data_IF_780828770598
#
_entry.id   IF_780828770598
#
_cell.length_a   1.000
_cell.length_b   1.000
_cell.length_c   1.000
_cell.angle_alpha   90.00
_cell.angle_beta   90.00
_cell.angle_gamma   90.00
#
_symmetry.space_group_name_H-M   'P 1'
#
loop_
_entity.id
_entity.type
_entity.pdbx_description
1 polymer ?
#
# COMPACT_ATOMS: atom_id res chain seq x y z
N UNK A 1 7.24 -0.40 15.93
CA UNK A 1 6.71 -0.88 14.52
C UNK A 1 6.11 0.34 13.94
N UNK A 2 6.45 0.07 12.85
CA UNK A 2 5.76 1.18 11.72
C UNK A 2 5.29 0.94 10.53
N UNK A 3 4.27 1.36 10.51
CA UNK A 3 3.32 0.45 8.66
C UNK A 3 3.01 1.28 8.18
N UNK A 4 2.87 0.91 6.86
CA UNK A 4 2.44 1.64 5.80
C UNK A 4 1.56 0.00 5.00
N UNK A 5 0.20 0.41 4.79
CA UNK A 5 -0.98 -0.05 4.73
C UNK A 5 -0.64 0.36 2.90
N UNK A 6 -0.74 -0.29 2.06
CA UNK A 6 -0.47 -0.07 0.88
C UNK A 6 -1.56 -0.76 -0.50
N UNK A 7 -2.48 -0.25 -1.20
CA UNK A 7 -3.27 -0.32 -1.87
C UNK A 7 -2.21 -0.48 -3.54
N UNK A 8 -2.90 -1.32 -4.33
CA UNK A 8 -2.04 -1.18 -5.45
C UNK A 8 -2.64 -1.01 -6.62
N UNK A 9 -4.13 -1.18 -7.29
CA UNK A 9 -4.35 -0.33 -8.41
C UNK A 9 -4.62 0.99 -7.62
N UNK A 10 -3.77 2.14 -8.95
CA UNK A 10 -4.23 3.15 -8.55
C UNK A 10 -3.27 3.80 -7.40
N UNK A 11 -2.42 3.14 -6.87
CA UNK A 11 -1.12 3.40 -6.43
C UNK A 11 0.13 3.17 -7.10
N UNK A 12 0.48 2.22 -7.35
CA UNK A 12 1.38 1.75 -8.04
C UNK A 12 1.19 1.78 -9.87
N UNK A 13 0.62 1.85 -10.00
CA UNK A 13 0.19 1.84 -11.29
C UNK A 13 -1.12 2.77 -11.72
N UNK A 14 -1.03 3.07 -12.97
CA UNK A 14 -2.00 3.74 -13.33
C UNK A 14 -2.66 3.78 -14.80
N UNK A 15 -3.72 4.12 -15.74
CA UNK A 15 -3.96 3.68 -16.93
C UNK A 15 -2.48 4.21 -17.85
N UNK A 16 -1.24 4.81 -17.35
CA UNK A 16 -0.55 4.89 -18.51
C UNK A 16 0.36 3.66 -18.14
N UNK A 17 0.36 3.18 -17.58
CA UNK A 17 1.50 2.23 -17.06
C UNK A 17 1.51 0.77 -18.41
N UNK A 18 2.44 0.80 -18.61
CA UNK A 18 2.44 -0.30 -19.75
C UNK A 18 2.68 -1.94 -19.16
N UNK A 19 3.68 -2.28 -17.85
CA UNK A 19 3.60 -3.26 -17.52
C UNK A 19 2.16 -3.76 -17.69
N UNK A 20 2.27 -5.44 -17.87
CA UNK A 20 0.82 -6.24 -17.47
C UNK A 20 1.09 -7.59 -16.67
N UNK A 21 0.25 -8.30 -16.40
CA UNK A 21 0.23 -8.63 -15.19
C UNK A 21 -0.89 -10.08 -15.72
N UNK A 22 -1.11 -10.82 -16.64
CA UNK A 22 -1.99 -11.63 -17.44
C UNK A 22 -2.58 -10.69 -17.96
N UNK A 23 -2.47 -9.83 -19.04
CA UNK A 23 -3.26 -8.97 -19.89
C UNK A 23 -3.82 -7.66 -18.53
N UNK A 24 -3.71 -7.65 -17.08
CA UNK A 24 -4.65 -6.60 -16.57
C UNK A 24 -3.26 -5.84 -16.64
N UNK A 25 -3.54 -4.34 -16.04
CA UNK A 25 -2.62 -3.23 -15.62
C UNK A 25 -1.64 -3.97 -14.71
N UNK A 26 -0.08 -3.84 -14.54
CA UNK A 26 0.83 -4.78 -13.54
C UNK A 26 1.26 -3.80 -12.78
N UNK A 27 2.51 -3.24 -12.12
CA UNK A 27 3.17 -2.50 -11.82
C UNK A 27 3.97 -1.86 -12.15
N UNK A 28 4.08 -0.37 -12.11
CA UNK A 28 5.20 0.55 -12.41
C UNK A 28 6.48 0.67 -11.79
N UNK A 29 7.30 0.18 -12.20
CA UNK A 29 8.74 -0.07 -11.71
C UNK A 29 8.78 1.50 -10.97
N UNK A 30 8.50 2.40 -11.49
CA UNK A 30 9.10 3.94 -11.22
C UNK A 30 7.91 4.15 -9.86
N UNK A 31 6.67 3.88 -9.89
CA UNK A 31 5.96 4.07 -8.49
C UNK A 31 6.72 3.10 -7.66
N UNK A 32 6.78 2.07 -7.81
CA UNK A 32 7.86 1.15 -6.72
C UNK A 32 9.25 1.74 -6.55
N UNK A 33 9.82 2.60 -7.01
CA UNK A 33 11.19 3.45 -6.91
C UNK A 33 10.46 4.94 -5.84
N UNK A 34 9.70 5.25 -6.26
CA UNK A 34 8.65 6.38 -5.22
C UNK A 34 8.41 5.88 -3.54
N UNK A 35 7.86 4.39 -3.74
CA UNK A 35 7.73 3.16 -2.50
C UNK A 35 8.99 2.90 -1.52
N UNK A 36 9.85 2.84 -2.33
CA UNK A 36 11.11 2.41 -1.87
C UNK A 36 11.95 3.48 -1.29
N UNK A 37 11.51 4.97 -1.39
CA UNK A 37 12.50 6.16 -0.74
C UNK A 37 11.51 6.18 0.26
N UNK A 38 10.33 5.94 0.02
CA UNK A 38 9.23 6.30 1.55
C UNK A 38 9.76 4.85 2.62
N UNK A 39 10.33 3.81 2.44
CA UNK A 39 10.11 3.06 3.01
C UNK A 39 11.69 3.01 3.53
N UNK A 40 12.83 3.28 2.85
CA UNK A 40 14.28 3.80 3.38
C UNK A 40 14.44 5.28 4.27
N UNK A 41 13.48 5.88 4.16
CA UNK A 41 13.50 7.18 5.36
C UNK A 41 12.59 6.78 6.52
N UNK A 42 11.44 6.18 5.91
CA UNK A 42 10.41 6.18 7.08
C UNK A 42 10.50 4.61 8.06
N UNK A 43 11.50 3.47 7.59
CA UNK A 43 11.87 2.07 8.00
C UNK A 43 10.10 1.45 8.14
N UNK A 44 9.08 1.99 7.41
CA UNK A 44 8.36 1.17 7.96
C UNK A 44 8.06 -0.08 6.85
N UNK A 45 7.20 -0.81 7.69
CA UNK A 45 7.08 -2.33 6.74
C UNK A 45 5.63 -2.38 6.06
N UNK A 46 5.52 -3.03 4.86
CA UNK A 46 4.59 -2.56 4.13
C UNK A 46 3.45 -3.89 4.36
N UNK A 47 2.38 -3.36 4.91
CA UNK A 47 1.00 -4.40 5.07
C UNK A 47 0.16 -4.25 3.89
N UNK A 48 -0.32 -4.60 2.65
CA UNK A 48 -1.45 -4.90 1.67
C UNK A 48 -2.53 -5.10 2.02
N UNK A 49 -3.31 -4.27 1.97
CA UNK A 49 -5.09 -3.95 1.57
C UNK A 49 -5.57 -4.48 -0.02
N UNK A 50 -4.95 -3.95 -0.88
CA UNK A 50 -5.30 -4.00 -1.89
C UNK A 50 -6.01 -6.12 -2.70
N UNK A 51 -6.80 -5.89 -2.90
CA UNK A 51 -7.32 -7.27 -3.60
C UNK A 51 -6.63 -7.74 -4.00
N UNK A 52 -5.27 -7.48 -4.64
CA UNK A 52 -4.17 -8.57 -4.78
C UNK A 52 -3.88 -9.72 -3.49
N UNK A 53 -3.84 -9.27 -2.64
CA UNK A 53 -3.89 -10.38 -1.57
C UNK A 53 -4.27 -11.05 -1.31
N UNK A 54 -5.40 -11.86 -2.40
CA UNK A 54 -6.47 -12.75 -2.49
C UNK A 54 -5.49 -13.56 -2.91
N UNK A 55 -4.59 -13.20 -3.86
CA UNK A 55 -3.54 -14.29 -4.83
C UNK A 55 -2.18 -13.94 -3.76
N UNK A 56 -1.66 -13.82 -3.06
CA UNK A 56 -0.35 -13.66 -2.50
C UNK A 56 -0.67 -13.75 -0.81
N UNK A 57 0.49 -14.87 -0.51
CA UNK A 57 0.76 -15.40 0.45
C UNK A 57 2.02 -14.66 1.50
N UNK A 58 1.51 -14.71 2.73
CA UNK A 58 2.94 -13.73 3.42
C UNK A 58 3.84 -14.63 4.15
N UNK A 59 3.43 -15.92 3.97
CA UNK A 59 4.74 -16.98 4.52
C UNK A 59 4.47 -18.19 3.82
N UNK A 60 4.22 -18.91 2.92
CA UNK A 60 3.92 -20.22 2.50
C UNK A 60 3.80 -19.33 1.04
N UNK A 61 4.60 -19.21 0.53
CA UNK A 61 5.11 -18.42 -0.92
C UNK A 61 4.95 -19.43 -2.06
N UNK A 62 4.62 -20.40 -1.98
CA UNK A 62 4.08 -22.03 -2.79
C UNK A 62 2.74 -21.53 -3.23
N UNK A 63 2.22 -21.26 -2.05
CA UNK A 63 0.47 -20.66 -2.08
C UNK A 63 0.27 -19.62 -2.95
N UNK A 64 1.01 -18.88 -3.16
CA UNK A 64 0.81 -17.81 -4.42
C UNK A 64 0.58 -18.22 -5.69
N UNK A 65 -0.45 -17.26 -5.62
CA UNK A 65 -0.97 -17.21 -7.74
C UNK A 65 -0.25 -16.35 -8.49
N UNK A 66 -0.35 -16.16 -9.34
CA UNK A 66 -0.12 -15.52 -10.67
C UNK A 66 0.40 -14.02 -10.31
N UNK A 67 -0.61 -13.54 -9.70
CA UNK A 67 -0.50 -12.03 -9.31
C UNK A 67 0.36 -11.98 -8.45
N UNK A 68 0.03 -12.71 -7.05
CA UNK A 68 1.20 -12.98 -6.06
C UNK A 68 2.51 -12.67 -6.11
N UNK A 69 2.99 -13.68 -6.94
CA UNK A 69 4.41 -13.77 -7.42
C UNK A 69 4.49 -12.58 -7.93
N UNK A 70 3.66 -12.48 -8.99
CA UNK A 70 4.12 -10.80 -10.01
C UNK A 70 4.95 -9.52 -8.72
N UNK A 71 3.74 -9.73 -7.60
CA UNK A 71 3.83 -8.39 -6.90
C UNK A 71 5.06 -8.39 -5.90
N UNK A 72 5.20 -9.64 -5.64
CA UNK A 72 6.88 -10.02 -5.01
C UNK A 72 7.80 -9.74 -5.89
N UNK A 73 7.72 -10.17 -6.99
CA UNK A 73 9.26 -9.69 -7.77
C UNK A 73 9.41 -8.21 -8.35
N UNK A 74 8.22 -7.68 -8.51
CA UNK A 74 7.87 -6.08 -8.50
C UNK A 74 8.74 -5.43 -7.33
N UNK A 75 8.18 -5.99 -6.31
CA UNK A 75 8.71 -5.26 -5.14
C UNK A 75 10.30 -5.90 -4.81
N UNK A 76 10.47 -7.06 -5.06
CA UNK A 76 11.96 -7.40 -4.64
C UNK A 76 12.54 -6.73 -5.86
N UNK A 77 12.00 -6.09 -7.23
CA UNK A 77 13.90 -5.55 -7.95
C UNK A 77 13.79 -4.22 -7.46
N UNK A 78 13.11 -3.81 -5.91
CA UNK A 78 13.90 -2.61 -5.66
C UNK A 78 13.82 -2.96 -3.86
N UNK A 79 14.38 -4.61 -3.74
CA UNK A 79 14.94 -4.82 -2.17
C UNK A 79 13.85 -4.73 -1.56
N UNK A 80 12.53 -5.14 -1.83
CA UNK A 80 11.31 -4.26 -1.06
C UNK A 80 10.42 -5.73 -1.09
N UNK A 81 9.57 -5.94 0.65
CA UNK A 81 8.71 -7.08 0.98
C UNK A 81 7.49 -6.96 1.40
N UNK A 82 6.38 -7.05 1.15
CA UNK A 82 5.20 -7.19 2.01
C UNK A 82 5.30 -7.93 3.27
N UNK A 83 4.90 -7.81 4.46
CA UNK A 83 4.93 -8.33 5.25
C UNK A 83 3.67 -9.26 5.60
N UNK A 84 2.84 -8.99 4.94
CA UNK A 84 1.01 -9.54 5.69
C UNK A 84 0.52 -8.54 4.77
N UNK A 85 -1.24 -9.18 5.41
CA UNK A 85 -2.25 -8.65 4.37
C UNK A 85 -3.11 -8.45 5.48
N UNK A 86 -4.33 -7.45 5.46
CA UNK A 86 -5.58 -7.18 5.97
C UNK A 86 -6.87 -8.56 5.80
N UNK A 87 -7.31 -8.85 6.40
CA UNK A 87 -8.70 -9.11 6.44
C UNK A 87 -9.64 -8.81 6.06
N UNK A 88 -10.51 -8.45 5.12
CA UNK A 88 -11.17 -7.41 5.19
C UNK A 88 -12.34 -8.05 3.92
N UNK A 89 -14.11 -7.70 3.73
CA UNK A 89 -14.52 -7.70 2.09
C UNK A 89 -14.54 -6.38 1.15
N UNK A 90 -15.26 -6.45 0.81
CA UNK A 90 -15.28 -5.36 -0.50
C UNK A 90 -15.42 -4.04 -0.10
N UNK A 91 -16.10 -4.19 1.35
CA UNK A 91 -16.91 -2.79 1.89
C UNK A 91 -16.27 -2.22 3.31
N UNK A 92 -15.71 -2.94 3.71
CA UNK A 92 -14.87 -2.70 5.09
C UNK A 92 -13.56 -2.63 5.09
N UNK A 93 -12.63 -2.13 4.50
CA UNK A 93 -11.20 -1.96 4.63
C UNK A 93 -10.83 -1.44 5.44
N UNK A 94 -11.66 -0.54 5.92
CA UNK A 94 -11.38 0.13 7.26
C UNK A 94 -10.90 -0.47 8.75
N UNK A 95 -12.02 -1.33 8.36
CA UNK A 95 -12.14 -2.33 9.22
C UNK A 95 -11.08 -3.17 9.45
N UNK A 96 -10.59 -3.70 8.05
CA UNK A 96 -9.67 -4.62 7.60
C UNK A 96 -8.49 -4.09 8.78
N UNK A 97 -8.42 -2.61 8.18
CA UNK A 97 -6.84 -1.98 8.52
C UNK A 97 -7.19 -2.13 10.24
N UNK A 98 -8.27 -1.76 11.07
CA UNK A 98 -7.83 -1.48 12.54
C UNK A 98 -8.15 -2.97 12.98
N UNK A 99 -8.84 -3.97 12.70
CA UNK A 99 -8.36 -5.85 13.05
C UNK A 99 -7.17 -5.76 13.18
N UNK A 100 -5.95 -5.37 12.15
CA UNK A 100 -4.78 -5.99 11.88
C UNK A 100 -4.03 -4.80 12.97
N UNK A 101 -4.32 -3.67 13.54
CA UNK A 101 -3.37 -2.62 14.12
C UNK A 101 -3.48 -3.11 15.84
N UNK A 102 -5.05 -3.69 15.71
CA UNK A 102 -5.55 -4.26 17.12
C UNK A 102 -3.93 -5.65 17.62
N UNK A 103 -4.02 -6.34 17.15
CA UNK A 103 -2.97 -7.67 17.11
C UNK A 103 -1.79 -6.83 16.91
N UNK A 104 -1.60 -5.91 16.19
CA UNK A 104 0.02 -5.44 16.20
C UNK A 104 -0.03 -4.23 16.15
N UNK A 105 0.62 -3.90 17.27
CA UNK A 105 0.57 -2.00 17.98
C UNK A 105 1.62 -1.55 16.94
N UNK A 106 0.90 -0.60 16.81
CA UNK A 106 1.79 0.48 16.08
C UNK A 106 1.92 1.66 16.73
N UNK A 107 3.74 2.32 16.35
CA UNK A 107 3.80 3.29 17.28
C UNK A 107 3.24 4.69 15.89
N UNK A 108 3.21 4.11 14.55
CA UNK A 108 3.06 5.15 13.49
C UNK A 108 2.63 4.55 11.72
N UNK A 109 1.45 4.83 11.57
CA UNK A 109 1.03 4.13 10.43
C UNK A 109 0.34 5.22 9.37
N UNK A 110 0.45 4.83 7.88
CA UNK A 110 -0.06 5.36 6.72
C UNK A 110 -0.87 4.52 5.90
N UNK A 111 -2.00 4.95 4.92
CA UNK A 111 -2.70 4.16 4.62
C UNK A 111 -2.46 5.10 3.29
N UNK A 112 -1.90 4.10 1.87
CA UNK A 112 -1.98 4.93 0.79
C UNK A 112 -2.84 3.64 -0.24
N UNK A 113 -3.90 4.42 -0.72
CA UNK A 113 -5.10 4.31 -1.31
C UNK A 113 -5.56 5.26 -2.38
N UNK A 114 -6.10 4.51 -3.84
CA UNK A 114 -6.86 6.03 -4.49
C UNK A 114 -7.87 5.86 -4.77
N UNK A 115 -8.99 5.42 -3.31
CA UNK A 115 -10.19 5.38 -2.78
C UNK A 115 -10.71 6.03 -1.69
N UNK A 116 -11.82 6.25 -1.47
CA UNK A 116 -12.02 6.96 -0.02
C UNK A 116 -13.25 5.65 0.28
N UNK A 117 -12.72 4.98 1.48
CA UNK A 117 -13.77 3.83 1.31
C UNK A 117 -14.88 3.99 2.50
N UNK A 118 -15.95 3.46 2.51
CA UNK A 118 -17.31 4.37 3.15
C UNK A 118 -17.16 4.17 4.53
N UNK A 119 -16.29 2.78 4.79
CA UNK A 119 -15.74 3.15 6.77
C UNK A 119 -14.38 3.57 7.17
N UNK A 120 -13.73 4.27 6.57
CA UNK A 120 -12.81 5.30 6.42
C UNK A 120 -13.03 5.89 7.92
N UNK A 121 -14.00 6.95 7.92
CA UNK A 121 -14.10 7.72 9.00
C UNK A 121 -14.30 7.10 10.38
N UNK A 122 -15.38 6.55 9.73
CA UNK A 122 -15.60 5.35 11.35
C UNK A 122 -14.75 4.54 11.97
N UNK A 123 -13.85 3.97 11.09
CA UNK A 123 -12.39 3.59 11.10
C UNK A 123 -11.51 3.85 11.69
N UNK A 124 -11.48 5.62 12.23
CA UNK A 124 -10.37 6.14 12.07
C UNK A 124 -8.84 6.15 11.26
N UNK A 125 -9.37 5.97 9.99
CA UNK A 125 -8.79 5.69 9.03
C UNK A 125 -8.56 6.95 8.19
N UNK A 126 -9.14 7.79 8.15
CA UNK A 126 -9.15 9.44 7.32
C UNK A 126 -7.94 10.03 7.67
N UNK A 127 -7.35 10.44 8.97
CA UNK A 127 -5.98 10.99 9.49
C UNK A 127 -5.37 10.42 8.94
N UNK A 128 -5.18 9.29 8.65
CA UNK A 128 -3.85 8.36 8.06
C UNK A 128 -3.31 8.43 6.70
N UNK A 129 -4.90 8.65 5.79
CA UNK A 129 -4.99 8.65 4.60
C UNK A 129 -4.20 9.23 3.58
N UNK A 130 -3.82 8.67 3.00
CA UNK A 130 -2.99 9.60 1.71
C UNK A 130 -3.88 9.26 0.36
N UNK A 131 -4.71 9.62 -0.39
CA UNK A 131 -4.97 10.01 -1.55
C UNK A 131 -3.79 9.67 -2.55
N UNK A 132 -4.04 9.19 -3.35
CA UNK A 132 -2.98 8.72 -4.85
C UNK A 132 -3.81 9.00 -6.42
N UNK A 133 -5.37 9.49 -5.75
CA UNK A 133 -6.23 10.18 -6.30
C UNK A 133 -6.88 11.18 -6.56
N UNK A 134 -7.19 11.82 -7.59
CA UNK A 134 -7.99 12.87 -7.13
C UNK A 134 -9.33 13.07 -8.47
N UNK A 135 -10.35 13.99 -8.21
CA UNK A 135 -11.39 13.84 -9.34
C UNK A 135 -10.49 14.47 -11.15
N UNK A 136 -9.36 15.04 -10.67
CA UNK A 136 -8.87 15.41 -12.11
C UNK A 136 -7.59 14.74 -12.40
N UNK A 137 -7.01 13.75 -11.14
CA UNK A 137 -5.55 12.95 -11.45
C UNK A 137 -5.67 11.78 -10.83
N UNK A 138 -5.30 10.63 -11.71
CA UNK A 138 -5.45 9.38 -11.41
C UNK A 138 -3.99 8.84 -11.42
N UNK A 139 -3.15 9.43 -11.36
CA UNK A 139 -1.43 9.30 -11.54
C UNK A 139 -0.99 8.00 -10.90
N UNK A 140 -2.05 8.10 -8.92
CA UNK A 140 -1.15 7.19 -8.62
C UNK A 140 -0.27 7.88 -7.48
N UNK A 141 0.82 6.72 -6.75
CA UNK A 141 1.95 7.58 -6.34
C UNK A 141 2.63 8.73 -7.38
N UNK A 142 3.53 9.62 -6.81
CA UNK A 142 3.72 10.44 -7.51
C UNK A 142 5.18 10.80 -6.59
N UNK A 143 5.96 11.73 -6.66
CA UNK A 143 7.73 12.46 -5.83
C UNK A 143 6.23 13.19 -4.86
N UNK A 144 5.59 13.94 -5.22
CA UNK A 144 4.91 15.13 -4.19
C UNK A 144 4.33 13.88 -2.96
N UNK A 145 3.11 13.40 -4.34
CA UNK A 145 2.40 12.09 -2.82
C UNK A 145 3.42 11.14 -2.04
N UNK A 146 4.32 11.13 -2.15
CA UNK A 146 5.69 10.02 -1.31
C UNK A 146 6.27 11.21 -0.76
N UNK A 147 6.65 12.31 -0.46
CA UNK A 147 7.23 13.13 0.10
C UNK A 147 6.00 13.82 1.29
N UNK A 148 4.54 13.90 0.78
CA UNK A 148 3.52 13.64 1.43
C UNK A 148 3.22 12.58 2.36
N UNK A 149 3.59 11.67 2.45
CA UNK A 149 3.62 10.25 3.01
C UNK A 149 4.71 9.95 4.16
N UNK A 150 5.89 10.89 3.66
CA UNK A 150 6.73 10.80 4.92
C UNK A 150 6.72 11.81 5.57
N UNK A 151 5.43 12.88 5.19
CA UNK A 151 5.86 14.28 5.90
C UNK A 151 4.09 13.67 7.44
N UNK A 152 3.45 12.87 6.70
CA UNK A 152 2.21 11.95 7.72
C UNK A 152 3.06 11.13 8.83
N UNK A 153 4.30 10.41 8.46
CA UNK A 153 4.64 9.43 9.20
C UNK A 153 5.67 10.59 10.36
N UNK A 154 6.35 11.30 10.07
CA UNK A 154 6.99 12.68 10.22
C UNK A 154 6.02 13.49 11.68
N UNK A 155 4.53 13.75 11.67
CA UNK A 155 3.74 14.17 12.02
C UNK A 155 3.53 13.38 13.18
N UNK A 156 3.99 11.62 13.33
CA UNK A 156 3.20 10.86 14.22
C UNK A 156 4.41 11.12 14.93
N UNK A 157 5.80 11.72 14.87
CA UNK A 157 7.15 10.90 15.59
C UNK A 157 8.35 10.35 15.06
N UNK A 158 7.36 9.83 14.06
CA UNK A 158 8.79 9.51 13.15
C UNK A 158 9.80 9.90 13.03
N UNK A 159 11.32 9.52 13.55
CA UNK A 159 12.41 10.55 13.11
C UNK A 159 13.29 9.67 11.69
N UNK A 160 13.56 11.30 11.14
CA UNK A 160 14.11 10.93 9.88
C UNK A 160 15.01 11.67 9.45
#
# INVERSE_FOLDING_TARGET
MIYLFLDIDGVLNNYDTTERCQGFIGIDPGKVKLLKHIIDVTHAEIVLTSTWKYEWEPIDKTKNEYAGNYLDAALAAEGLKAIDKTTDNWSNRGEGIQNWLKEHPSKAWVVLDDMYFDDFDKMGITPHLLLTASDEDYEGLTPERAEQAINMFQEQGVQI
#
